data_IF_861586426190
#
_entry.id   IF_861586426190
#
_cell.length_a   1.000
_cell.length_b   1.000
_cell.length_c   1.000
_cell.angle_alpha   90.00
_cell.angle_beta   90.00
_cell.angle_gamma   90.00
#
_symmetry.space_group_name_H-M   'P 1'
#
loop_
_entity.id
_entity.type
_entity.pdbx_description
1 polymer ?
#
# COMPACT_ATOMS: atom_id res chain seq x y z
N UNK A 1 13.05 19.94 31.16
CA UNK A 1 11.56 19.79 30.83
C UNK A 1 11.66 19.40 29.30
N UNK A 2 11.84 18.03 29.18
CA UNK A 2 11.94 17.79 27.72
C UNK A 2 11.38 16.15 27.40
N UNK A 3 10.00 17.08 27.52
CA UNK A 3 8.41 15.94 28.04
C UNK A 3 7.70 16.24 25.98
N UNK A 4 7.98 16.70 24.80
CA UNK A 4 7.52 17.15 24.08
C UNK A 4 8.08 16.42 22.64
N UNK A 5 9.39 16.28 22.88
CA UNK A 5 9.89 15.52 21.77
C UNK A 5 9.85 14.11 21.77
N UNK A 6 9.15 13.08 22.79
CA UNK A 6 9.00 11.94 22.28
C UNK A 6 7.56 11.34 22.52
N UNK A 7 6.69 11.96 22.22
CA UNK A 7 5.36 12.08 21.84
C UNK A 7 5.00 11.81 20.52
N UNK A 8 6.00 12.90 19.14
CA UNK A 8 6.22 13.39 18.45
C UNK A 8 6.31 12.10 17.57
N UNK A 9 7.61 10.90 18.67
CA UNK A 9 8.15 10.19 18.32
C UNK A 9 7.35 8.37 18.00
N UNK A 10 6.94 8.68 19.57
CA UNK A 10 6.04 7.56 19.80
C UNK A 10 4.66 7.70 18.46
N UNK A 11 4.06 9.19 18.21
CA UNK A 11 3.41 8.99 16.62
C UNK A 11 3.63 7.99 15.68
N UNK A 12 4.79 8.64 15.31
CA UNK A 12 5.77 8.38 13.97
C UNK A 12 5.64 6.85 14.09
N UNK A 13 6.39 6.59 15.61
CA UNK A 13 6.89 4.85 15.19
C UNK A 13 5.72 4.14 15.29
N UNK A 14 4.22 4.62 15.46
CA UNK A 14 2.77 3.95 15.92
C UNK A 14 2.43 3.88 14.20
N UNK A 15 2.30 5.01 13.59
CA UNK A 15 2.39 5.17 11.96
C UNK A 15 3.31 4.17 11.26
N UNK A 16 4.58 3.59 11.37
CA UNK A 16 5.23 2.94 10.51
C UNK A 16 4.72 1.54 11.00
N UNK A 17 4.36 1.01 12.45
CA UNK A 17 4.02 -0.56 13.02
C UNK A 17 2.84 -0.46 12.33
N UNK A 18 1.59 0.38 11.81
CA UNK A 18 0.83 0.05 10.89
C UNK A 18 0.92 0.13 9.74
N UNK A 19 2.04 0.63 8.95
CA UNK A 19 2.34 0.82 7.53
C UNK A 19 3.06 -0.68 7.82
N UNK A 20 3.46 -1.00 8.34
CA UNK A 20 4.48 -2.82 7.98
C UNK A 20 3.63 -3.68 8.60
N UNK A 21 2.57 -3.16 9.53
CA UNK A 21 1.35 -4.51 9.46
C UNK A 21 0.58 -4.50 8.05
N UNK A 22 -0.28 -3.67 7.34
CA UNK A 22 -0.60 -3.34 6.11
C UNK A 22 -0.20 -4.26 5.19
N UNK A 23 1.58 -3.55 4.71
CA UNK A 23 2.44 -4.95 4.25
C UNK A 23 2.38 -6.53 4.89
N UNK A 24 2.56 -6.39 5.73
CA UNK A 24 2.33 -8.14 6.02
C UNK A 24 0.91 -8.70 5.84
N UNK A 25 -0.13 -7.73 5.97
CA UNK A 25 -1.28 -8.33 5.27
C UNK A 25 -1.62 -8.79 4.08
N UNK A 26 -1.40 -7.63 3.32
CA UNK A 26 -1.07 -7.60 1.87
C UNK A 26 -0.70 -8.74 1.44
N UNK A 27 1.13 -8.95 1.72
CA UNK A 27 1.81 -9.91 1.54
C UNK A 27 1.49 -11.58 1.82
N UNK A 28 0.62 -11.48 2.72
CA UNK A 28 -0.15 -12.84 3.64
C UNK A 28 -1.50 -12.99 2.86
N UNK A 29 -1.66 -12.34 1.51
CA UNK A 29 -3.14 -11.94 1.16
C UNK A 29 -4.48 -12.30 1.56
N UNK A 30 -4.33 -11.68 2.57
CA UNK A 30 -5.83 -11.93 3.74
C UNK A 30 -7.01 -10.87 2.56
N UNK A 31 -8.12 -11.41 3.22
CA UNK A 31 -9.15 -10.41 2.29
C UNK A 31 -9.11 -8.82 2.91
N UNK A 32 -9.28 -8.16 2.07
CA UNK A 32 -9.86 -6.50 2.61
C UNK A 32 -10.63 -6.54 3.36
N UNK A 33 -11.70 -7.18 3.58
CA UNK A 33 -12.31 -6.60 4.90
C UNK A 33 -11.87 -7.37 5.88
N UNK A 34 -10.92 -8.28 6.32
CA UNK A 34 -9.93 -8.82 7.32
C UNK A 34 -8.72 -7.81 7.52
N UNK A 35 -7.90 -7.16 6.96
CA UNK A 35 -7.03 -6.24 6.30
C UNK A 35 -7.77 -4.87 7.20
N UNK A 36 -9.07 -4.55 6.68
CA UNK A 36 -9.60 -3.22 6.98
C UNK A 36 -10.03 -3.26 8.69
N UNK A 37 -10.56 -4.09 8.97
CA UNK A 37 -10.63 -4.87 10.60
C UNK A 37 -9.17 -4.50 11.32
N UNK A 38 -8.43 -5.23 10.76
CA UNK A 38 -7.14 -5.50 11.54
C UNK A 38 -6.89 -4.33 12.13
N UNK A 39 -6.72 -3.05 10.97
CA UNK A 39 -6.31 -1.91 10.75
C UNK A 39 -6.78 -1.07 11.44
N UNK A 40 -8.28 -1.03 11.55
CA UNK A 40 -8.96 0.17 12.25
C UNK A 40 -8.89 -0.42 13.95
N UNK A 41 -8.77 -1.36 14.24
CA UNK A 41 -8.80 -1.90 15.73
C UNK A 41 -7.57 -1.63 16.42
N UNK A 42 -6.38 -1.92 15.74
CA UNK A 42 -4.76 -1.16 15.64
C UNK A 42 -4.63 0.15 16.30
N UNK A 43 -5.32 0.92 15.16
CA UNK A 43 -5.13 2.99 15.06
C UNK A 43 -6.09 2.80 16.39
N UNK A 44 -7.49 2.34 16.47
CA UNK A 44 -8.36 2.46 17.83
C UNK A 44 -7.68 2.34 18.99
N UNK A 45 -6.75 1.63 18.94
CA UNK A 45 -5.81 1.52 20.29
C UNK A 45 -4.70 2.15 20.02
N UNK A 46 -4.01 2.61 18.87
CA UNK A 46 -2.68 3.11 18.76
C UNK A 46 -3.09 4.87 19.79
N UNK A 47 -4.00 5.28 18.85
CA UNK A 47 -4.27 6.66 18.98
C UNK A 47 -5.94 6.97 20.35
N UNK A 48 -5.84 6.88 21.04
CA UNK A 48 -6.89 7.38 21.85
C UNK A 48 -7.32 8.58 21.88
N UNK A 49 -8.40 8.81 21.42
CA UNK A 49 -9.07 10.29 20.91
C UNK A 49 -9.19 10.68 19.96
N UNK A 50 -8.88 10.09 18.49
CA UNK A 50 -8.83 10.38 17.50
C UNK A 50 -10.32 9.34 16.99
N UNK A 51 -11.33 10.29 16.47
CA UNK A 51 -12.74 9.74 16.16
C UNK A 51 -12.53 8.38 15.04
N UNK A 52 -13.58 7.68 14.90
CA UNK A 52 -13.66 6.62 13.53
C UNK A 52 -13.40 7.29 12.59
N UNK A 53 -14.06 8.54 12.35
CA UNK A 53 -13.78 8.84 10.97
C UNK A 53 -12.51 9.37 10.43
N UNK A 54 -11.41 9.92 11.69
CA UNK A 54 -9.98 10.22 11.20
C UNK A 54 -9.15 9.02 11.36
N UNK A 55 -9.31 8.09 11.92
CA UNK A 55 -9.06 6.77 11.79
C UNK A 55 -9.28 6.06 10.65
N UNK A 56 -10.18 6.13 9.63
CA UNK A 56 -10.41 5.68 8.64
C UNK A 56 -10.05 6.61 7.50
N UNK A 57 -9.74 7.56 7.57
CA UNK A 57 -8.96 8.89 6.45
C UNK A 57 -7.90 8.40 6.44
N UNK A 58 -6.83 8.06 7.67
CA UNK A 58 -5.84 7.35 8.54
C UNK A 58 -5.37 6.44 7.28
N UNK A 59 -6.24 5.03 7.70
CA UNK A 59 -6.12 4.14 6.93
C UNK A 59 -5.87 3.97 5.35
N UNK A 60 -7.38 5.09 4.74
CA UNK A 60 -7.11 5.64 3.70
C UNK A 60 -5.47 5.74 2.71
N UNK A 61 -5.30 6.72 3.29
CA UNK A 61 -3.81 7.46 3.22
C UNK A 61 -2.86 6.40 3.15
N UNK A 62 -2.91 5.66 4.44
CA UNK A 62 -1.88 4.02 4.12
C UNK A 62 -2.49 3.13 3.18
N UNK A 63 -3.47 2.75 2.98
CA UNK A 63 -3.34 2.32 1.63
C UNK A 63 -3.23 2.84 0.27
N UNK A 64 -3.73 4.24 0.17
CA UNK A 64 -2.91 5.05 -1.03
C UNK A 64 -1.79 4.90 -1.23
N UNK A 65 -1.35 5.49 -0.16
CA UNK A 65 0.80 4.86 0.00
C UNK A 65 0.64 3.92 -0.67
N UNK A 66 0.56 3.14 0.06
CA UNK A 66 1.11 1.54 -0.09
C UNK A 66 0.94 0.95 -1.54
N UNK A 67 -0.74 1.63 -2.48
CA UNK A 67 -0.73 1.54 -3.72
C UNK A 67 0.13 1.91 -4.79
N UNK A 68 0.41 3.81 -4.43
CA UNK A 68 1.41 4.67 -5.13
C UNK A 68 2.86 3.42 -5.04
N UNK A 69 3.07 3.22 -3.37
CA UNK A 69 4.00 2.61 -3.73
C UNK A 69 4.66 1.38 -4.48
N UNK A 70 3.67 0.89 -4.24
CA UNK A 70 3.53 -0.57 -5.75
C UNK A 70 3.24 -0.18 -7.12
N UNK A 71 2.57 0.51 -7.31
CA UNK A 71 2.70 1.04 -8.49
C UNK A 71 4.06 1.72 -9.15
N UNK A 72 5.05 2.49 -7.62
CA UNK A 72 6.54 3.13 -8.60
C UNK A 72 7.21 1.66 -8.72
N UNK A 73 6.72 0.83 -7.97
CA UNK A 73 7.44 -0.41 -7.86
C UNK A 73 7.36 -1.60 -9.08
N UNK A 74 6.25 -1.42 -9.31
CA UNK A 74 5.75 -1.45 -10.98
C UNK A 74 5.88 -0.69 -12.13
N UNK A 75 6.63 0.21 -11.95
CA UNK A 75 7.41 0.47 -13.11
C UNK A 75 8.10 -1.00 -13.76
N UNK A 76 7.74 -1.56 -14.15
CA UNK A 76 8.19 -2.25 -15.14
C UNK A 76 8.50 -1.74 -15.89
N UNK A 77 10.07 -1.60 -16.73
CA UNK A 77 10.58 -1.81 -17.72
C UNK A 77 9.77 -1.69 -18.55
N UNK A 78 9.57 -0.36 -19.04
CA UNK A 78 8.61 -0.66 -20.42
C UNK A 78 9.48 -1.62 -21.35
N UNK A 79 8.66 -2.86 -21.45
CA UNK A 79 9.34 -3.78 -22.35
C UNK A 79 8.90 -2.47 -24.09
N UNK A 80 10.08 -2.49 -24.78
CA UNK A 80 9.80 -1.44 -26.15
C UNK A 80 8.60 -2.86 -26.59
N UNK A 81 7.35 -2.12 -27.09
CA UNK A 81 6.55 -2.45 -28.14
C UNK A 81 7.41 -2.64 -28.96
N UNK A 82 8.29 -3.84 -29.97
CA UNK A 82 8.46 -4.09 -30.93
C UNK A 82 7.33 -4.09 -31.99
N UNK A 83 6.62 -3.09 -32.25
CA UNK A 83 5.73 -2.99 -33.55
C UNK A 83 6.78 -2.66 -34.64
N UNK A 84 7.60 -3.75 -35.45
CA UNK A 84 7.84 -3.76 -35.99
C UNK A 84 6.72 -4.47 -37.05
N UNK A 85 6.07 -4.29 -37.97
CA UNK A 85 5.41 -4.77 -39.22
C UNK A 85 6.21 -5.16 -39.86
N UNK A 86 5.56 -6.27 -40.52
CA UNK A 86 6.41 -6.81 -41.92
C UNK A 86 7.47 -8.17 -41.58
N UNK A 87 6.82 -9.08 -41.89
CA UNK A 87 6.73 -10.71 -42.60
C UNK A 87 5.96 -11.60 -43.09
N UNK A 88 6.25 -12.09 -43.76
CA UNK A 88 5.69 -13.11 -44.16
C UNK A 88 4.19 -14.03 -44.43
N UNK A 89 3.42 -12.54 -45.14
CA UNK A 89 2.72 -13.19 -46.66
C UNK A 89 3.93 -13.77 -47.82
N UNK A 90 3.97 -15.13 -47.73
CA UNK A 90 4.69 -15.84 -48.69
C UNK A 90 4.44 -17.12 -48.42
N UNK A 91 2.92 -17.97 -49.44
CA UNK A 91 3.63 -19.38 -50.27
C UNK A 91 3.52 -20.59 -49.34
N UNK A 92 3.07 -21.64 -49.33
CA UNK A 92 2.45 -22.17 -50.38
C UNK A 92 1.89 -23.75 -49.74
N UNK A 93 0.51 -24.02 -50.48
CA UNK A 93 -0.20 -25.25 -50.71
C UNK A 93 0.50 -26.22 -50.46
N UNK A 94 -0.84 -26.84 -50.32
CA UNK A 94 -1.50 -28.39 -50.63
C UNK A 94 -2.77 -27.99 -51.36
#
# INVERSE_FOLDING_TARGET
MRQTHDVVGGALKTMNDLADNLTTLITASYPPAVILTTLMSEAALAFPGLRDADIAKLIDDLLQTAKGKSAASTEVIPFPLSRRREAATVLARA
#
